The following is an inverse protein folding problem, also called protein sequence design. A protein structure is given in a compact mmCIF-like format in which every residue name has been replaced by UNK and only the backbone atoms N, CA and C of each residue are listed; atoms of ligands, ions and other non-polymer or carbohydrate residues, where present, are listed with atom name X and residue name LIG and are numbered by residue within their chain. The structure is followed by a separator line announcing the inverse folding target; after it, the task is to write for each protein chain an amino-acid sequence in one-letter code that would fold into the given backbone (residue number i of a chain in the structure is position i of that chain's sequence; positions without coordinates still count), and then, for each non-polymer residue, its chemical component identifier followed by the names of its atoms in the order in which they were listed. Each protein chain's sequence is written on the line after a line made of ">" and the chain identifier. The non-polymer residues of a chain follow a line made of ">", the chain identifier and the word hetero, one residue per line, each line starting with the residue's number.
data_IF_171242863162
#
_entry.id   IF_171242863162
#
_cell.length_a   1.000
_cell.length_b   1.000
_cell.length_c   1.000
_cell.angle_alpha   90.00
_cell.angle_beta   90.00
_cell.angle_gamma   90.00
#
_symmetry.space_group_name_H-M   'P 1'
#
loop_
_entity.id
_entity.type
_entity.pdbx_description
1 polymer ?
#
# COMPACT_ATOMS: atom_id res chain seq x y z
N UNK A 1 45.08 7.04 -36.81
CA UNK A 1 44.39 5.97 -37.00
C UNK A 1 43.84 6.12 -35.23
N UNK A 2 43.34 6.34 -34.46
CA UNK A 2 42.67 6.36 -33.28
C UNK A 2 42.07 5.25 -32.67
N UNK A 3 42.79 4.25 -31.44
CA UNK A 3 41.95 3.26 -31.20
C UNK A 3 41.30 3.95 -29.78
N UNK A 4 39.52 3.06 -30.30
CA UNK A 4 38.73 3.29 -29.36
C UNK A 4 38.55 2.02 -28.49
N UNK A 5 39.04 1.83 -27.59
CA UNK A 5 39.23 1.62 -26.28
C UNK A 5 37.78 0.82 -25.88
N UNK A 6 36.79 -0.28 -26.54
CA UNK A 6 35.74 -0.42 -26.11
C UNK A 6 35.64 -0.98 -24.41
N UNK A 7 35.31 -0.11 -23.68
CA UNK A 7 34.78 -0.58 -22.54
C UNK A 7 33.91 -1.57 -22.14
N UNK A 8 33.96 -2.67 -22.08
CA UNK A 8 33.45 -4.02 -21.85
C UNK A 8 33.12 -3.85 -20.62
N UNK A 9 31.52 -3.37 -20.51
CA UNK A 9 30.79 -3.74 -19.31
C UNK A 9 30.67 -5.02 -18.98
N UNK A 10 31.12 -5.81 -17.82
CA UNK A 10 30.97 -7.09 -17.34
C UNK A 10 29.90 -7.19 -16.88
N UNK A 11 28.87 -7.59 -17.29
CA UNK A 11 27.59 -8.36 -16.67
C UNK A 11 28.20 -9.24 -15.92
N UNK A 12 26.77 -9.37 -14.61
CA UNK A 12 27.59 -10.03 -13.59
C UNK A 12 27.25 -11.51 -14.11
N UNK A 13 27.91 -12.11 -13.81
CA UNK A 13 28.52 -13.87 -14.06
C UNK A 13 27.33 -14.43 -13.14
N UNK A 14 26.36 -15.33 -13.65
CA UNK A 14 26.26 -16.38 -12.81
C UNK A 14 24.58 -16.14 -11.79
N UNK A 15 23.91 -16.83 -11.48
CA UNK A 15 22.84 -16.78 -10.34
C UNK A 15 23.96 -16.73 -8.86
N UNK A 16 23.67 -15.63 -8.25
CA UNK A 16 23.96 -15.83 -6.82
C UNK A 16 23.92 -17.25 -5.70
N UNK A 17 24.52 -17.84 -5.50
CA UNK A 17 24.70 -18.86 -4.97
C UNK A 17 23.11 -18.88 -3.59
N UNK A 18 22.47 -19.35 -3.37
CA UNK A 18 21.21 -19.18 -2.66
C UNK A 18 21.88 -18.69 -0.68
N UNK A 19 21.93 -17.62 -0.65
CA UNK A 19 22.76 -17.12 0.66
C UNK A 19 21.73 -17.27 2.01
N UNK A 20 21.73 -18.12 2.84
CA UNK A 20 20.23 -18.49 3.89
C UNK A 20 20.92 -17.08 5.22
N UNK A 21 19.21 -16.31 5.24
CA UNK A 21 19.50 -15.24 5.74
C UNK A 21 18.80 -15.51 7.41
N UNK A 22 17.96 -16.42 7.24
CA UNK A 22 17.26 -16.83 8.85
C UNK A 22 17.29 -18.18 8.70
N UNK A 23 17.14 -18.89 10.15
CA UNK A 23 17.18 -20.11 10.26
C UNK A 23 15.51 -20.16 10.85
N UNK A 24 14.43 -20.79 10.57
CA UNK A 24 13.50 -20.87 11.93
C UNK A 24 13.46 -22.65 12.33
N UNK A 25 13.97 -22.56 13.27
CA UNK A 25 13.95 -23.83 14.37
C UNK A 25 12.73 -23.99 15.23
N UNK A 26 12.04 -25.10 14.92
CA UNK A 26 11.11 -25.35 15.77
C UNK A 26 11.60 -26.20 16.76
N UNK A 27 10.28 -26.45 17.98
CA UNK A 27 11.21 -27.92 18.92
C UNK A 27 10.73 -28.65 18.29
N UNK A 28 11.82 -29.99 18.88
CA UNK A 28 11.43 -31.47 17.85
C UNK A 28 9.64 -31.86 18.22
N UNK A 29 9.10 -31.92 19.10
CA UNK A 29 8.14 -31.86 19.66
C UNK A 29 7.10 -30.59 20.61
N UNK A 30 6.54 -29.85 19.67
CA UNK A 30 5.81 -28.37 19.51
C UNK A 30 4.51 -29.18 20.33
N UNK A 31 4.30 -28.59 21.86
CA UNK A 31 2.84 -28.75 22.21
C UNK A 31 1.74 -27.48 21.22
N UNK A 32 0.92 -28.55 20.75
CA UNK A 32 -0.20 -27.66 19.93
C UNK A 32 -0.95 -26.73 21.24
N UNK A 33 -0.93 -25.52 20.63
CA UNK A 33 -1.39 -24.45 21.45
C UNK A 33 -2.95 -24.44 20.71
N UNK A 34 -3.99 -24.94 21.45
CA UNK A 34 -5.37 -24.64 20.74
C UNK A 34 -5.85 -23.18 20.42
N UNK A 35 -6.16 -23.40 19.27
CA UNK A 35 -6.81 -21.96 18.61
C UNK A 35 -7.90 -21.34 19.77
N UNK A 36 -8.18 -19.96 20.11
CA UNK A 36 -8.56 -19.48 20.39
C UNK A 36 -10.02 -19.41 19.95
N UNK A 37 -10.96 -19.57 20.95
CA UNK A 37 -12.37 -19.88 20.59
C UNK A 37 -13.38 -18.45 20.45
N UNK A 38 -12.76 -17.71 20.21
CA UNK A 38 -13.05 -16.48 19.91
C UNK A 38 -12.10 -15.30 19.50
N UNK A 39 -12.34 -14.47 18.92
CA UNK A 39 -10.81 -13.11 18.67
C UNK A 39 -11.65 -12.41 19.72
N UNK A 40 -11.01 -11.39 20.22
CA UNK A 40 -11.20 -9.70 20.30
C UNK A 40 -12.35 -9.65 19.84
N UNK A 41 -13.24 -8.62 20.48
CA UNK A 41 -14.31 -7.85 19.81
C UNK A 41 -13.73 -6.62 18.91
N UNK A 42 -13.93 -6.56 17.72
CA UNK A 42 -13.84 -5.35 16.71
C UNK A 42 -14.19 -4.16 17.38
N UNK A 43 -13.76 -3.15 17.51
CA UNK A 43 -13.92 -1.97 18.29
C UNK A 43 -14.75 -1.46 16.83
N UNK A 44 -16.07 -0.71 17.72
CA UNK A 44 -16.59 0.46 17.11
C UNK A 44 -15.88 2.00 16.74
N UNK A 45 -15.96 1.50 15.54
CA UNK A 45 -15.65 3.39 15.01
C UNK A 45 -16.55 4.22 15.29
N UNK A 46 -16.83 6.17 15.57
CA UNK A 46 -17.32 7.06 15.09
C UNK A 46 -17.70 6.54 14.21
N UNK A 47 -18.84 7.57 13.60
CA UNK A 47 -19.24 8.05 12.24
C UNK A 47 -18.01 8.49 11.22
N UNK A 48 -18.27 8.06 9.94
CA UNK A 48 -16.53 8.78 9.47
C UNK A 48 -17.31 10.78 9.05
N UNK A 49 -16.46 11.67 9.07
CA UNK A 49 -16.68 13.11 8.76
C UNK A 49 -16.51 13.29 7.70
N UNK A 50 -15.67 12.67 6.50
CA UNK A 50 -15.89 12.70 5.34
C UNK A 50 -15.18 11.41 4.37
N UNK A 51 -15.61 11.67 3.12
CA UNK A 51 -15.38 10.86 2.16
C UNK A 51 -14.60 11.20 1.28
N UNK A 52 -13.39 10.47 0.90
CA UNK A 52 -12.35 10.83 -0.16
C UNK A 52 -12.26 9.91 -0.78
N UNK A 53 -11.70 10.61 -2.15
CA UNK A 53 -11.91 9.68 -3.41
C UNK A 53 -10.39 10.20 -3.42
N UNK A 54 -9.71 8.81 -3.98
CA UNK A 54 -8.38 8.43 -4.10
C UNK A 54 -8.26 7.54 -5.64
N UNK A 55 -7.53 7.80 -6.93
CA UNK A 55 -7.83 7.47 -8.23
C UNK A 55 -6.36 7.30 -8.45
N UNK A 56 -6.44 5.41 -9.06
CA UNK A 56 -4.77 5.10 -9.36
C UNK A 56 -4.92 5.48 -10.96
N UNK A 57 -3.88 5.82 -11.51
CA UNK A 57 -3.95 5.40 -12.72
C UNK A 57 -2.33 5.37 -13.30
N UNK A 58 -1.99 5.25 -14.33
CA UNK A 58 -0.42 4.76 -15.33
C UNK A 58 -0.79 5.28 -16.75
N UNK A 59 0.83 5.35 -16.83
CA UNK A 59 1.25 5.96 -18.46
C UNK A 59 2.56 4.87 -18.73
N UNK A 60 1.72 3.84 -19.31
CA UNK A 60 2.85 2.54 -19.55
C UNK A 60 4.03 3.07 -20.51
N UNK A 61 3.16 3.89 -21.53
CA UNK A 61 4.48 4.33 -22.80
C UNK A 61 5.31 5.54 -21.80
N UNK A 62 5.25 6.23 -21.05
CA UNK A 62 5.99 6.87 -20.21
C UNK A 62 6.41 6.85 -18.86
N UNK A 63 6.70 5.60 -18.32
CA UNK A 63 6.30 4.19 -17.31
C UNK A 63 6.21 5.04 -15.96
N UNK A 64 5.46 5.98 -15.94
CA UNK A 64 4.56 6.34 -15.27
C UNK A 64 3.45 6.21 -14.34
N UNK A 65 3.26 6.80 -12.70
CA UNK A 65 2.72 6.19 -12.33
C UNK A 65 1.73 6.97 -11.37
N UNK A 66 0.50 7.27 -11.06
CA UNK A 66 -0.19 8.68 -10.85
C UNK A 66 -1.18 8.44 -9.53
N UNK A 67 -1.16 9.30 -8.79
CA UNK A 67 -2.51 9.31 -7.36
C UNK A 67 -3.31 10.60 -8.04
N UNK A 68 -4.43 10.68 -8.50
CA UNK A 68 -5.22 11.57 -8.77
C UNK A 68 -4.55 12.45 -9.64
N UNK A 69 -3.89 11.84 -10.87
CA UNK A 69 -2.95 12.20 -11.72
C UNK A 69 -1.92 13.37 -11.22
N UNK A 70 -1.46 12.86 -10.48
CA UNK A 70 -0.53 13.23 -9.54
C UNK A 70 1.28 12.09 -9.53
N UNK A 71 2.52 12.79 -9.77
CA UNK A 71 3.20 12.00 -9.64
C UNK A 71 3.71 12.61 -7.83
N UNK A 72 4.35 11.71 -7.19
CA UNK A 72 4.80 11.93 -5.50
C UNK A 72 5.94 13.51 -6.00
N UNK A 73 5.60 14.02 -4.53
CA UNK A 73 6.35 15.25 -4.94
C UNK A 73 6.35 15.34 -2.90
N UNK A 74 7.49 15.11 -2.32
CA UNK A 74 7.71 15.04 -0.95
C UNK A 74 7.57 16.71 -0.47
N UNK A 75 7.08 17.19 -0.82
CA UNK A 75 7.00 18.85 -0.48
C UNK A 75 5.60 19.20 -0.48
N UNK A 76 4.99 18.30 -1.16
CA UNK A 76 3.32 18.53 -1.21
C UNK A 76 2.75 17.73 -0.18
N UNK A 77 1.73 18.46 0.20
CA UNK A 77 0.60 17.36 0.58
C UNK A 77 -0.58 17.64 0.26
N UNK A 78 -1.19 15.69 -0.40
CA UNK A 78 -1.93 15.70 -1.05
C UNK A 78 -3.02 15.56 -0.33
N UNK A 79 -3.18 15.31 0.92
CA UNK A 79 -4.40 15.16 1.78
C UNK A 79 -3.95 15.54 3.15
N UNK A 80 -5.29 16.52 3.45
CA UNK A 80 -5.13 16.87 5.08
C UNK A 80 -6.24 16.28 5.81
N UNK A 81 -5.69 15.25 7.25
CA UNK A 81 -6.98 15.16 7.96
C UNK A 81 -7.01 15.71 9.27
N UNK A 82 -8.16 15.29 9.73
CA UNK A 82 -7.76 16.10 11.35
C UNK A 82 -8.12 14.63 11.96
N UNK A 83 -6.66 14.92 13.22
CA UNK A 83 -6.52 13.36 13.69
C UNK A 83 -7.91 13.11 15.10
N UNK A 84 -7.94 12.17 15.64
CA UNK A 84 -9.13 11.37 16.55
C UNK A 84 -10.84 11.47 15.46
N UNK A 85 -10.57 11.40 14.22
CA UNK A 85 -11.68 11.56 13.15
C UNK A 85 -11.82 10.34 12.69
N UNK A 86 -12.74 9.84 11.87
CA UNK A 86 -12.62 8.63 11.17
C UNK A 86 -12.69 9.09 9.73
N UNK A 87 -12.75 8.82 8.45
CA UNK A 87 -12.78 9.13 7.02
C UNK A 87 -13.27 7.60 6.10
N UNK A 88 -14.08 7.96 5.52
CA UNK A 88 -13.61 7.03 4.20
C UNK A 88 -13.10 7.38 3.03
N UNK A 89 -12.18 6.70 2.65
CA UNK A 89 -11.55 6.88 1.55
C UNK A 89 -11.80 5.65 0.34
N UNK A 90 -12.82 5.77 -0.90
CA UNK A 90 -12.80 5.58 -1.86
C UNK A 90 -11.56 5.42 -2.91
N UNK A 91 -10.81 4.58 -3.08
CA UNK A 91 -9.64 3.97 -3.85
C UNK A 91 -10.06 3.56 -4.92
N UNK A 92 -9.64 4.49 -6.32
CA UNK A 92 -10.34 3.53 -7.58
C UNK A 92 -8.85 3.23 -7.95
N UNK A 93 -9.15 1.96 -8.89
CA UNK A 93 -7.85 1.68 -10.02
C UNK A 93 -8.63 1.61 -11.11
N UNK A 94 -8.48 2.91 -11.68
CA UNK A 94 -8.46 3.22 -13.23
C UNK A 94 -7.31 2.74 -14.36
N UNK A 95 -6.57 2.33 -14.04
CA UNK A 95 -5.04 1.61 -14.90
C UNK A 95 -5.43 0.24 -15.19
N UNK A 96 -4.82 -0.50 -15.68
CA UNK A 96 -4.57 -2.09 -16.72
C UNK A 96 -4.21 -3.23 -15.51
N UNK A 97 -3.45 -2.50 -14.79
CA UNK A 97 -2.87 -3.40 -13.76
C UNK A 97 -3.18 -3.47 -12.15
N UNK A 98 -3.32 -4.75 -11.17
CA UNK A 98 -3.44 -4.79 -10.11
C UNK A 98 -2.69 -3.40 -9.10
N UNK A 99 -3.01 -3.06 -8.39
CA UNK A 99 -2.14 -2.65 -7.39
C UNK A 99 -2.96 -2.44 -6.09
N UNK A 100 -1.93 -3.17 -5.03
CA UNK A 100 -1.56 -3.49 -3.58
C UNK A 100 -1.70 -1.63 -2.91
N UNK A 101 -2.89 -1.08 -3.13
CA UNK A 101 -2.86 0.47 -1.79
C UNK A 101 -2.60 0.10 -0.65
N UNK A 102 -1.21 0.98 -0.03
CA UNK A 102 -0.99 0.49 1.51
C UNK A 102 -0.99 2.20 1.71
N UNK A 103 -1.27 2.79 2.90
CA UNK A 103 -1.53 3.50 4.15
C UNK A 103 -0.30 3.34 5.10
N UNK A 104 0.44 4.19 5.50
CA UNK A 104 1.20 3.96 6.49
C UNK A 104 0.35 4.62 7.98
N UNK A 105 0.99 4.25 9.03
CA UNK A 105 0.51 4.94 10.52
C UNK A 105 -1.01 4.81 10.77
N UNK A 106 -1.79 5.06 9.78
CA UNK A 106 -2.91 4.29 10.01
C UNK A 106 -4.11 2.87 9.75
N UNK A 107 -3.73 2.16 10.05
CA UNK A 107 -4.77 0.79 9.61
C UNK A 107 -6.06 1.20 9.64
N UNK A 108 -6.73 0.99 8.05
CA UNK A 108 -8.21 1.05 8.16
C UNK A 108 -8.46 -0.64 7.89
N UNK A 109 -10.09 -0.61 7.84
CA UNK A 109 -11.06 -1.27 7.36
C UNK A 109 -11.84 -1.38 6.53
N UNK A 110 -11.09 -2.06 5.57
CA UNK A 110 -12.13 -2.57 4.18
C UNK A 110 -13.65 -2.85 4.24
N UNK A 111 -14.23 -1.95 4.22
CA UNK A 111 -15.69 -2.02 3.85
C UNK A 111 -16.21 -2.95 2.60
N UNK A 112 -15.50 -3.24 1.53
CA UNK A 112 -16.18 -3.14 0.21
C UNK A 112 -15.02 -3.21 -0.60
N UNK A 113 -15.02 -4.30 -1.81
CA UNK A 113 -13.90 -3.99 -2.56
C UNK A 113 -14.54 -4.38 -3.87
N UNK A 114 -14.50 -4.00 -5.56
CA UNK A 114 -15.51 -4.86 -6.61
C UNK A 114 -16.80 -4.29 -6.37
N UNK A 115 -17.31 -3.37 -5.45
CA UNK A 115 -18.99 -3.04 -5.26
C UNK A 115 -19.42 -4.59 -3.80
N UNK A 116 -18.38 -5.39 -4.02
CA UNK A 116 -18.80 -6.28 -2.88
C UNK A 116 -18.27 -6.42 -1.24
N UNK A 117 -18.98 -6.54 -0.94
CA UNK A 117 -18.62 -6.05 1.14
C UNK A 117 -17.45 -7.58 1.36
N UNK A 118 -16.60 -6.72 2.06
CA UNK A 118 -15.26 -7.39 2.35
C UNK A 118 -15.92 -8.53 3.69
N UNK A 119 -15.88 -9.80 3.21
CA UNK A 119 -15.96 -11.25 3.83
C UNK A 119 -15.58 -10.91 5.43
N UNK A 120 -14.70 -9.97 6.17
CA UNK A 120 -14.86 -10.00 7.62
C UNK A 120 -13.73 -8.83 8.06
N UNK A 121 -14.24 -8.56 8.88
CA UNK A 121 -13.18 -7.39 9.69
C UNK A 121 -12.37 -7.77 10.41
N UNK A 122 -10.96 -6.54 9.53
CA UNK A 122 -9.81 -6.72 10.23
C UNK A 122 -9.54 -5.40 10.00
N UNK A 123 -8.02 -5.06 11.04
CA UNK A 123 -7.19 -4.07 10.29
C UNK A 123 -6.01 -4.46 9.06
N UNK A 124 -6.10 -3.68 8.18
CA UNK A 124 -5.45 -3.56 7.33
C UNK A 124 -4.81 -2.56 7.38
N UNK A 125 -3.55 -2.48 6.22
CA UNK A 125 -3.01 -1.73 6.01
C UNK A 125 -2.74 -1.59 4.80
N UNK A 126 -2.44 -2.91 4.00
CA UNK A 126 -2.80 -2.98 2.57
C UNK A 126 -3.95 -3.67 2.25
N UNK A 127 -4.60 -3.21 0.76
CA UNK A 127 -5.78 -3.73 0.21
C UNK A 127 -5.06 -3.89 -1.23
N UNK A 128 -5.72 -5.20 -1.95
CA UNK A 128 -4.96 -5.03 -3.40
C UNK A 128 -6.57 -4.78 -4.32
N UNK A 129 -6.33 -3.88 -5.31
CA UNK A 129 -7.48 -3.55 -6.65
C UNK A 129 -7.12 -3.61 -7.59
N UNK A 130 -7.88 -4.88 -7.88
CA UNK A 130 -7.85 -4.83 -9.41
C UNK A 130 -8.00 -4.16 -10.37
N UNK A 131 -7.85 -4.15 -11.53
CA UNK A 131 -7.90 -3.07 -12.90
C UNK A 131 -9.57 -2.78 -12.73
N UNK A 132 -10.22 -1.50 -12.73
CA UNK A 132 -11.35 -1.09 -12.55
C UNK A 132 -12.01 -1.07 -11.42
N UNK A 133 -11.21 -2.09 -9.97
CA UNK A 133 -11.85 -2.21 -9.30
C UNK A 133 -11.95 -0.42 -8.04
N UNK A 134 -12.83 -0.59 -7.06
CA UNK A 134 -13.17 0.51 -6.23
C UNK A 134 -13.04 -0.50 -4.47
N UNK A 135 -11.67 0.21 -3.76
CA UNK A 135 -11.93 -0.02 -2.54
C UNK A 135 -12.18 0.79 -1.70
N UNK A 136 -13.88 0.00 -0.61
CA UNK A 136 -13.80 1.50 -0.02
C UNK A 136 -13.39 1.33 1.34
N UNK A 137 -12.55 1.75 2.07
CA UNK A 137 -11.57 1.69 3.60
C UNK A 137 -12.48 3.09 4.47
N UNK A 138 -12.38 2.28 5.75
CA UNK A 138 -12.85 3.15 7.00
C UNK A 138 -11.49 3.25 7.67
N UNK A 139 -10.74 4.56 7.41
CA UNK A 139 -9.80 4.95 7.89
C UNK A 139 -9.85 6.15 9.06
N UNK A 140 -9.56 5.59 10.08
CA UNK A 140 -9.36 6.09 11.74
C UNK A 140 -7.97 6.46 11.77
N UNK A 141 -8.14 8.22 11.49
CA UNK A 141 -7.10 8.68 11.46
C UNK A 141 -6.32 9.30 13.13
N UNK A 142 -5.50 8.82 13.78
CA UNK A 142 -5.09 8.53 14.93
C UNK A 142 -3.77 9.23 14.92
N UNK A 143 -2.92 9.52 14.95
CA UNK A 143 -1.49 10.27 15.10
C UNK A 143 -1.83 11.06 14.20
N UNK A 144 -1.09 11.83 14.63
CA UNK A 144 -0.80 13.33 14.13
C UNK A 144 0.82 13.58 13.22
N UNK A 145 0.70 14.38 12.39
CA UNK A 145 2.23 14.43 12.12
C UNK A 145 1.98 13.97 10.28
N UNK A 146 3.13 14.06 9.62
CA UNK A 146 3.21 13.69 8.29
C UNK A 146 3.46 12.42 7.94
N UNK A 147 2.25 11.47 7.07
CA UNK A 147 2.67 9.97 6.23
C UNK A 147 2.16 10.23 5.46
N UNK A 148 2.85 8.82 4.40
CA UNK A 148 2.31 8.38 3.53
C UNK A 148 1.80 7.38 2.51
N UNK A 149 1.02 7.54 1.93
CA UNK A 149 -0.02 6.56 0.83
C UNK A 149 0.59 6.17 -0.11
N UNK A 150 0.65 5.01 -0.71
CA UNK A 150 1.33 4.40 -2.01
C UNK A 150 0.71 3.24 -2.14
N UNK A 151 1.32 2.60 -3.34
CA UNK A 151 1.14 1.14 -4.25
C UNK A 151 1.90 0.64 -3.64
N UNK A 152 2.11 -0.36 -3.36
CA UNK A 152 3.35 -1.28 -3.08
C UNK A 152 4.49 -1.81 -3.71
N UNK A 153 3.79 -1.94 -5.06
CA UNK A 153 4.86 -2.83 -6.34
C UNK A 153 5.77 -1.70 -6.42
N UNK A 154 7.22 -1.87 -5.89
CA UNK A 154 7.90 -0.77 -5.77
C UNK A 154 8.26 0.12 -6.93
N UNK A 155 8.26 -0.60 -8.02
CA UNK A 155 8.54 0.17 -9.54
C UNK A 155 7.40 1.49 -9.79
N UNK A 156 6.53 0.98 -8.96
CA UNK A 156 5.45 1.88 -9.20
C UNK A 156 5.22 3.01 -8.35
N UNK A 157 5.85 2.69 -7.54
CA UNK A 157 5.95 4.09 -6.07
C UNK A 157 7.23 4.64 -6.43
N UNK A 158 8.53 3.94 -7.17
CA UNK A 158 9.62 4.84 -7.27
C UNK A 158 9.26 5.34 -8.51
N UNK A 159 8.28 5.14 -9.07
CA UNK A 159 7.81 6.15 -10.26
C UNK A 159 6.94 7.24 -9.87
N UNK A 160 5.95 7.02 -8.97
CA UNK A 160 5.51 8.78 -8.62
C UNK A 160 4.06 7.98 -8.33
N UNK A 161 3.64 6.54 -7.56
CA UNK A 161 2.37 6.30 -7.26
C UNK A 161 2.27 6.57 -5.68
N UNK A 162 2.76 7.89 -4.99
CA UNK A 162 2.43 8.02 -3.36
C UNK A 162 1.81 8.83 -3.44
N UNK A 163 1.59 9.54 -2.24
CA UNK A 163 1.05 11.02 -1.99
C UNK A 163 1.16 11.53 -0.39
N UNK A 164 1.37 12.14 -0.06
CA UNK A 164 1.53 12.42 1.63
C UNK A 164 0.27 12.90 2.41
N UNK A 165 0.06 12.53 3.13
CA UNK A 165 -1.04 12.72 4.26
C UNK A 165 -0.65 13.47 5.18
N UNK A 166 -0.98 14.38 5.37
CA UNK A 166 -0.88 15.50 6.78
C UNK A 166 -2.45 15.56 7.90
N UNK A 167 -2.12 14.99 8.55
CA UNK A 167 -2.78 14.47 9.94
C UNK A 167 -2.52 15.75 10.92
N UNK A 168 -3.28 16.92 11.41
CA UNK A 168 -3.47 18.06 12.45
C UNK A 168 -4.53 17.56 13.55
#
# INVERSE_FOLDING_TARGET
>A
MMDMGGMAHAMPQGPSRPETLLYLIAPKNPKPLPLPKALSPFPTLPAPVVTRRLVLTEDMMAARFFINGQVFDHRRVDLKGQAQTVEVWEVENQGDMDHPFHLHVHPFQVLSVGGRPFPYRAWKDVVTLKAGEVARLLVPLREKGRTVFHCHIVEHEDRGMMGVLEVG
#
